data_IF_371311243841
#
_entry.id   IF_371311243841
#
_cell.length_a   1.000
_cell.length_b   1.000
_cell.length_c   1.000
_cell.angle_alpha   90.00
_cell.angle_beta   90.00
_cell.angle_gamma   90.00
#
_symmetry.space_group_name_H-M   'P 1'
#
loop_
_entity.id
_entity.type
_entity.pdbx_description
1 polymer ?
#
# COMPACT_ATOMS: atom_id res chain seq x y z
N UNK A 1 5.75 20.44 -2.20
CA UNK A 1 4.77 19.56 -2.81
C UNK A 1 4.59 18.01 -2.68
N UNK A 2 4.03 17.33 -1.84
CA UNK A 2 3.74 16.24 -1.46
C UNK A 2 3.22 15.49 -2.22
N UNK A 3 3.62 14.44 -2.51
CA UNK A 3 3.41 13.58 -3.32
C UNK A 3 2.32 12.76 -2.67
N UNK A 4 0.75 13.18 -3.54
CA UNK A 4 -0.15 13.32 -2.92
C UNK A 4 -0.92 11.16 -2.96
N UNK A 5 -0.06 10.92 -3.93
CA UNK A 5 0.00 9.38 -4.66
C UNK A 5 0.71 8.64 -3.03
N UNK A 6 1.73 9.01 -3.08
CA UNK A 6 2.24 8.28 -2.20
C UNK A 6 1.72 8.40 -0.93
N UNK A 7 1.24 9.54 -0.62
CA UNK A 7 0.79 9.54 1.09
C UNK A 7 -0.78 8.75 0.85
N UNK A 8 -1.38 8.56 -0.33
CA UNK A 8 -2.87 7.54 -0.43
C UNK A 8 -2.37 5.93 -0.46
N UNK A 9 -1.46 5.89 -1.07
CA UNK A 9 -0.68 4.45 -0.84
C UNK A 9 -0.27 4.57 0.71
N UNK A 10 0.42 5.27 1.61
CA UNK A 10 0.67 5.10 2.88
C UNK A 10 -0.44 4.78 3.71
N UNK A 11 -1.47 5.23 3.67
CA UNK A 11 -3.16 5.53 4.53
C UNK A 11 -3.09 4.19 4.28
N UNK A 12 -3.35 3.41 2.53
CA UNK A 12 -3.97 2.58 2.22
C UNK A 12 -3.17 1.12 2.97
N UNK A 13 -2.32 1.50 2.60
CA UNK A 13 -1.55 0.21 3.44
C UNK A 13 -1.44 -0.18 4.98
N UNK A 14 -2.06 1.49 5.66
CA UNK A 14 -1.65 1.32 6.87
C UNK A 14 -3.16 1.00 7.39
N UNK A 15 -4.27 1.40 6.65
CA UNK A 15 -5.47 0.45 6.79
C UNK A 15 -5.47 -0.59 6.49
N UNK A 16 -5.45 -1.40 5.59
CA UNK A 16 -5.02 -2.65 5.26
C UNK A 16 -4.55 -3.70 6.21
N UNK A 17 -3.20 -3.15 7.19
CA UNK A 17 -2.18 -3.78 8.26
C UNK A 17 -3.15 -3.73 9.37
N UNK A 18 -4.06 -2.66 9.63
CA UNK A 18 -4.95 -2.81 10.95
C UNK A 18 -6.20 -3.23 10.87
N UNK A 19 -6.46 -3.54 9.65
CA UNK A 19 -7.61 -4.22 9.29
C UNK A 19 -7.53 -6.21 9.82
N UNK A 20 -8.32 -6.38 11.08
CA UNK A 20 -7.71 -8.23 11.35
C UNK A 20 -8.98 -8.61 10.37
N UNK A 21 -10.17 -8.21 9.52
CA UNK A 21 -10.92 -8.61 9.39
C UNK A 21 -10.92 -9.14 8.20
N UNK A 22 -10.56 -10.66 7.88
CA UNK A 22 -10.49 -11.07 6.01
C UNK A 22 -11.01 -10.14 5.34
N UNK A 23 -11.94 -10.55 5.01
CA UNK A 23 -13.10 -10.07 3.53
C UNK A 23 -13.29 -8.57 3.56
N UNK A 24 -12.80 -7.86 4.77
CA UNK A 24 -12.45 -6.00 4.52
C UNK A 24 -11.23 -5.72 4.45
N UNK A 25 -10.38 -6.69 4.98
CA UNK A 25 -9.11 -6.58 4.65
C UNK A 25 -8.58 -7.30 3.55
N UNK A 26 -9.27 -7.57 2.57
CA UNK A 26 -8.76 -8.10 1.29
C UNK A 26 -9.13 -7.07 0.45
N UNK A 27 -10.61 -6.86 0.87
CA UNK A 27 -10.86 -5.20 -0.12
C UNK A 27 -9.70 -3.96 0.36
N UNK A 28 -9.53 -3.79 1.35
CA UNK A 28 -8.42 -2.70 1.99
C UNK A 28 -7.11 -2.87 0.67
N UNK A 29 -6.41 -4.11 0.68
CA UNK A 29 -5.17 -4.73 0.37
C UNK A 29 -5.42 -4.54 -1.36
N UNK A 30 -6.64 -4.81 -2.02
CA UNK A 30 -6.90 -4.55 -3.45
C UNK A 30 -6.71 -3.22 -3.31
N UNK A 31 -7.10 -2.18 -2.75
CA UNK A 31 -7.18 -0.61 -2.59
C UNK A 31 -5.65 -0.30 -2.54
N UNK A 32 -4.86 -0.43 -1.31
CA UNK A 32 -3.70 -0.87 -1.67
C UNK A 32 -2.78 -0.78 -2.40
N UNK A 33 -3.03 -2.12 -3.26
CA UNK A 33 -1.97 -2.16 -4.42
C UNK A 33 -2.64 -1.22 -5.72
N UNK A 34 -3.73 -1.16 -5.70
CA UNK A 34 -4.13 -0.19 -6.82
C UNK A 34 -2.92 1.28 -6.81
N UNK A 35 -3.43 2.01 -5.46
CA UNK A 35 -2.84 2.81 -4.69
C UNK A 35 -0.92 2.96 -4.96
N UNK A 36 -0.80 2.06 -4.37
CA UNK A 36 0.82 1.78 -4.29
C UNK A 36 1.22 1.64 -5.94
N UNK A 37 0.46 0.86 -6.97
CA UNK A 37 1.17 0.97 -8.29
C UNK A 37 0.75 2.32 -8.98
N UNK A 38 -0.46 3.38 -8.50
CA UNK A 38 -0.56 4.33 -8.85
C UNK A 38 0.78 5.58 -8.74
N UNK A 39 1.03 5.41 -7.10
CA UNK A 39 2.29 5.75 -6.28
C UNK A 39 3.59 6.05 -7.44
N UNK A 40 3.78 4.48 -7.59
CA UNK A 40 4.85 4.04 -8.33
C UNK A 40 5.45 4.69 -9.59
N UNK A 41 3.46 4.38 -10.46
CA UNK A 41 4.04 5.31 -11.79
C UNK A 41 4.80 6.67 -12.00
N UNK A 42 4.01 7.39 -10.52
CA UNK A 42 4.04 8.66 -10.26
C UNK A 42 5.27 9.29 -9.61
N UNK A 43 6.40 8.74 -9.12
CA UNK A 43 7.07 8.39 -7.82
C UNK A 43 8.51 8.45 -8.23
N UNK A 44 9.63 9.27 -7.74
CA UNK A 44 11.15 9.37 -7.83
C UNK A 44 11.52 8.13 -7.69
N UNK A 45 13.16 7.70 -7.84
CA UNK A 45 13.75 6.86 -7.66
C UNK A 45 13.75 6.14 -5.88
N UNK A 46 13.77 7.26 -5.36
CA UNK A 46 13.81 7.49 -3.89
C UNK A 46 12.92 7.05 -3.29
N UNK A 47 11.34 7.62 -3.62
CA UNK A 47 9.98 7.14 -3.06
C UNK A 47 9.70 5.65 -3.62
N UNK A 48 9.98 5.45 -4.97
CA UNK A 48 10.06 4.12 -5.49
C UNK A 48 10.13 2.95 -4.03
N UNK A 49 12.00 3.04 -3.80
CA UNK A 49 11.84 2.48 -2.56
C UNK A 49 11.08 2.05 -1.21
N UNK A 50 10.84 3.47 -1.00
CA UNK A 50 9.82 3.41 -0.31
C UNK A 50 8.26 2.58 -0.63
N UNK A 51 8.24 2.56 -1.45
CA UNK A 51 6.68 2.22 -1.85
C UNK A 51 6.54 1.01 -2.03
N UNK A 52 8.10 0.02 -2.13
CA UNK A 52 8.26 -1.27 -2.77
C UNK A 52 8.22 -1.67 -1.03
N UNK A 53 8.92 -1.24 -0.58
CA UNK A 53 8.92 -1.41 1.00
C UNK A 53 7.27 -1.79 1.44
N UNK A 54 6.66 -0.77 1.01
CA UNK A 54 5.13 -0.74 1.56
C UNK A 54 4.65 -1.94 0.79
N UNK A 55 4.55 -2.29 -0.56
CA UNK A 55 4.40 -3.19 -0.79
C UNK A 55 4.71 -4.85 -0.20
N UNK A 56 5.54 -4.99 -0.16
CA UNK A 56 6.30 -6.18 1.03
C UNK A 56 5.62 -6.44 2.15
N UNK A 57 5.48 -5.62 2.59
CA UNK A 57 4.41 -5.44 3.90
C UNK A 57 3.10 -5.76 3.56
N UNK A 58 2.42 -5.00 2.48
CA UNK A 58 1.35 -5.45 2.46
C UNK A 58 0.81 -6.71 2.30
N UNK A 59 2.01 -7.37 0.81
CA UNK A 59 1.85 -8.93 0.95
C UNK A 59 2.55 -9.99 2.04
N UNK A 60 3.35 -9.92 2.70
CA UNK A 60 3.26 -10.23 4.20
C UNK A 60 2.39 -10.56 5.04
N UNK A 61 1.28 -9.52 5.23
CA UNK A 61 0.03 -9.33 5.88
C UNK A 61 -1.08 -9.96 5.34
N UNK A 62 -0.82 -9.95 3.82
CA UNK A 62 -1.97 -10.79 3.22
C UNK A 62 -1.46 -12.77 3.10
N UNK A 63 -0.51 -13.13 2.94
CA UNK A 63 0.21 -14.59 2.98
C UNK A 63 0.16 -15.10 4.57
N UNK A 64 0.05 -14.27 5.36
CA UNK A 64 0.10 -14.76 6.48
C UNK A 64 -1.50 -15.31 7.29
N UNK A 65 -2.47 -15.01 6.33
CA UNK A 65 -3.90 -15.40 6.81
C UNK A 65 -4.27 -16.72 5.68
#
# INVERSE_FOLDING_TARGET
MGNLLFQQARDAVANAVSCSSGAEQQDLVYRAKNALHSAYANSSTAEKVQLREMQEQLQNITNAH
#
